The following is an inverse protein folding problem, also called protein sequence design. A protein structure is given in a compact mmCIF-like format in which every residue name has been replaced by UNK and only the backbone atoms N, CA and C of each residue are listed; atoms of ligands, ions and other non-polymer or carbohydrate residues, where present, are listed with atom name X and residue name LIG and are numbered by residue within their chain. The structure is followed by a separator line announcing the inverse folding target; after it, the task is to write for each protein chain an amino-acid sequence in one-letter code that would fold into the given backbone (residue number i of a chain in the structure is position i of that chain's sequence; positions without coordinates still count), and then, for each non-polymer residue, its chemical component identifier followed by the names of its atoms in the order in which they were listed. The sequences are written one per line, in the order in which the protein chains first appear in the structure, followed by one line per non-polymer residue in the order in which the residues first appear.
data_IF_233132662268
#
_entry.id   IF_233132662268
#
_cell.length_a   1.000
_cell.length_b   1.000
_cell.length_c   1.000
_cell.angle_alpha   90.00
_cell.angle_beta   90.00
_cell.angle_gamma   90.00
#
_symmetry.space_group_name_H-M   'P 1'
#
loop_
_entity.id
_entity.type
_entity.pdbx_description
1 polymer ?
#
# COMPACT_ATOMS: atom_id res chain seq x y z
N UNK A 1 -26.12 11.54 -6.59
CA UNK A 1 -26.19 10.36 -5.63
C UNK A 1 -25.12 9.56 -6.54
N UNK A 2 -24.35 9.68 -7.91
CA UNK A 2 -23.30 9.52 -8.33
C UNK A 2 -22.28 10.45 -8.19
N UNK A 3 -22.36 11.30 -7.99
CA UNK A 3 -21.35 12.44 -8.29
C UNK A 3 -19.96 12.02 -7.39
N UNK A 4 -20.09 11.36 -6.55
CA UNK A 4 -18.99 11.15 -5.67
C UNK A 4 -18.31 9.92 -6.33
N UNK A 5 -18.83 9.18 -7.54
CA UNK A 5 -17.98 7.87 -8.09
C UNK A 5 -17.30 8.08 -8.60
N UNK A 6 -17.18 9.04 -9.86
CA UNK A 6 -16.41 9.27 -10.51
C UNK A 6 -15.07 10.05 -10.20
N UNK A 7 -15.08 10.64 -8.94
CA UNK A 7 -13.67 10.90 -8.56
C UNK A 7 -13.22 9.53 -7.52
N UNK A 8 -13.68 8.81 -7.09
CA UNK A 8 -13.64 7.55 -6.33
C UNK A 8 -12.79 6.61 -7.68
N UNK A 9 -13.57 6.72 -8.56
CA UNK A 9 -12.91 5.53 -9.71
C UNK A 9 -11.26 6.90 -10.72
N UNK A 10 -11.40 7.29 -10.50
CA UNK A 10 -10.44 8.30 -10.50
C UNK A 10 -9.05 7.94 -9.80
N UNK A 11 -9.45 8.56 -8.70
CA UNK A 11 -8.57 8.17 -7.11
C UNK A 11 -8.22 6.78 -7.59
N UNK A 12 -8.77 5.17 -7.39
CA UNK A 12 -8.41 3.90 -7.32
C UNK A 12 -7.38 3.65 -8.40
N UNK A 13 -7.98 4.35 -9.91
CA UNK A 13 -6.89 4.39 -11.05
C UNK A 13 -5.85 4.76 -10.64
N UNK A 14 -5.42 5.62 -10.36
CA UNK A 14 -4.74 6.92 -9.76
C UNK A 14 -3.68 5.63 -8.76
N UNK A 15 -4.14 5.59 -7.56
CA UNK A 15 -3.95 4.63 -6.47
C UNK A 15 -3.23 3.63 -6.98
N UNK A 16 -3.80 3.11 -7.64
CA UNK A 16 -3.34 1.56 -8.07
C UNK A 16 -2.36 1.52 -9.05
N UNK A 17 -2.28 2.21 -9.72
CA UNK A 17 -1.33 2.03 -11.23
C UNK A 17 0.13 3.16 -10.69
N UNK A 18 -0.29 3.54 -10.19
CA UNK A 18 0.88 4.78 -8.89
C UNK A 18 1.26 4.36 -7.62
N UNK A 19 1.29 3.30 -7.25
CA UNK A 19 1.23 2.69 -5.92
C UNK A 19 2.64 3.39 -5.54
N UNK A 20 1.90 4.13 -3.93
CA UNK A 20 2.81 4.64 -2.89
C UNK A 20 4.04 3.47 -2.65
N UNK A 21 4.66 4.80 -1.87
CA UNK A 21 6.34 4.39 -1.60
C UNK A 21 6.10 3.05 -0.61
N UNK A 22 5.31 2.70 0.52
CA UNK A 22 4.96 1.97 1.34
C UNK A 22 4.67 0.54 0.24
N UNK A 23 3.47 0.47 -0.44
CA UNK A 23 3.37 -0.66 -1.02
C UNK A 23 4.04 -1.39 -2.15
N UNK A 24 5.20 -0.11 -2.89
CA UNK A 24 6.63 -0.02 -3.40
C UNK A 24 7.69 -0.67 -2.65
N UNK A 25 7.72 -0.76 -1.68
CA UNK A 25 8.69 -1.32 -0.75
C UNK A 25 8.55 -2.26 -0.02
N UNK A 26 7.34 -3.01 -0.11
CA UNK A 26 6.93 -3.90 0.25
C UNK A 26 6.43 -5.22 -0.75
N UNK A 27 6.76 -4.85 -1.99
CA UNK A 27 6.63 -5.60 -3.08
C UNK A 27 8.18 -5.68 -3.42
N UNK A 28 9.00 -4.42 -3.33
CA UNK A 28 10.44 -4.56 -3.64
C UNK A 28 10.94 -5.65 -2.90
N UNK A 29 10.73 -5.37 -1.47
CA UNK A 29 11.46 -6.43 -0.36
C UNK A 29 10.87 -8.10 -0.42
N UNK A 30 9.66 -8.42 -0.64
CA UNK A 30 8.86 -9.80 -1.02
C UNK A 30 9.68 -10.14 -2.57
N UNK A 31 9.91 -9.58 -3.75
CA UNK A 31 10.87 -9.94 -4.88
C UNK A 31 11.65 -10.26 -4.67
N UNK A 32 12.61 -9.68 -3.40
CA UNK A 32 14.16 -9.34 -3.64
C UNK A 32 14.70 -10.22 -2.50
N UNK A 33 14.43 -10.51 -1.07
CA UNK A 33 14.23 -10.96 -0.15
C UNK A 33 13.64 -12.55 0.36
N UNK A 34 12.64 -12.45 -0.37
CA UNK A 34 11.28 -13.58 0.11
C UNK A 34 10.29 -13.29 0.91
N UNK A 35 9.03 -13.78 1.20
CA UNK A 35 8.44 -13.67 2.04
C UNK A 35 8.47 -13.19 3.83
N UNK A 36 9.72 -14.51 4.38
CA UNK A 36 9.41 -14.54 5.40
C UNK A 36 10.87 -13.67 5.62
N UNK A 37 11.55 -13.23 4.74
CA UNK A 37 12.48 -11.88 5.53
C UNK A 37 11.73 -10.86 5.20
N UNK A 38 10.95 -10.41 4.36
CA UNK A 38 9.93 -9.00 4.28
C UNK A 38 8.36 -8.97 5.80
N UNK A 39 8.58 -10.17 6.00
CA UNK A 39 7.68 -9.87 7.54
C UNK A 39 8.21 -8.67 8.54
N UNK A 40 9.64 -8.43 8.91
CA UNK A 40 9.43 -7.02 10.03
C UNK A 40 9.23 -6.29 9.49
N UNK A 41 9.76 -5.76 7.65
CA UNK A 41 8.94 -4.47 6.87
C UNK A 41 7.61 -4.42 7.54
N UNK A 42 6.99 -5.44 6.49
CA UNK A 42 5.39 -5.55 6.80
C UNK A 42 4.80 -5.48 8.19
N UNK A 43 5.46 -5.92 9.13
CA UNK A 43 5.27 -5.80 10.42
C UNK A 43 4.59 -4.55 11.47
N UNK A 44 6.06 -3.82 10.65
CA UNK A 44 6.16 -2.12 11.10
C UNK A 44 5.77 -1.18 10.10
N UNK A 45 5.27 -1.46 8.97
CA UNK A 45 4.25 -0.83 8.31
C UNK A 45 2.78 -0.75 9.23
N UNK A 46 2.61 -2.01 9.35
CA UNK A 46 1.46 -2.14 9.79
C UNK A 46 1.01 -1.75 11.26
N UNK A 47 1.85 -1.56 12.09
CA UNK A 47 1.79 -1.20 13.02
C UNK A 47 1.94 0.30 13.12
N UNK A 48 2.46 0.90 12.68
CA UNK A 48 2.72 2.49 12.40
C UNK A 48 1.48 2.54 12.12
N UNK A 49 0.55 1.96 11.20
CA UNK A 49 -0.85 2.58 10.50
C UNK A 49 -1.74 2.15 11.66
N UNK A 50 -1.58 1.34 12.39
CA UNK A 50 -2.43 0.92 13.71
C UNK A 50 -2.34 2.15 15.03
N UNK A 51 -1.15 2.71 14.93
CA UNK A 51 -1.07 3.83 15.59
C UNK A 51 -1.46 5.35 15.45
N UNK A 52 -1.61 5.25 14.05
CA UNK A 52 -2.31 6.76 13.76
C UNK A 52 -3.42 6.68 14.08
N UNK A 53 -4.25 7.35 14.33
CA UNK A 53 -5.48 7.34 14.59
C UNK A 53 -6.32 8.69 13.80
#
# INVERSE_FOLDING_TARGET
MLEPILPLILFAIVATTTPGIATTLSTASGAQFGFRRSVPLLVGSAAGLATVT
#
